data_IF_005286573085
#
_entry.id   IF_005286573085
#
_cell.length_a   1.000
_cell.length_b   1.000
_cell.length_c   1.000
_cell.angle_alpha   90.00
_cell.angle_beta   90.00
_cell.angle_gamma   90.00
#
_symmetry.space_group_name_H-M   'P 1'
#
loop_
_entity.id
_entity.type
_entity.pdbx_description
1 polymer ?
#
# COMPACT_ATOMS: atom_id res chain seq x y z
N UNK A 1 -5.94 -16.38 9.42
CA UNK A 1 -6.97 -16.06 7.75
C UNK A 1 -5.34 -14.77 7.54
N UNK A 2 -5.32 -15.08 6.16
CA UNK A 2 -4.06 -15.13 5.22
C UNK A 2 -4.87 -13.75 4.64
N UNK A 3 -5.15 -12.45 4.73
CA UNK A 3 -5.89 -11.99 4.03
C UNK A 3 -5.17 -11.07 3.31
N UNK A 4 -5.25 -11.14 1.79
CA UNK A 4 -4.24 -10.30 0.54
C UNK A 4 -5.01 -9.53 0.16
N UNK A 5 -4.37 -8.14 -0.15
CA UNK A 5 -5.25 -7.16 -0.94
C UNK A 5 -4.18 -7.47 -1.88
N UNK A 6 -5.09 -7.99 -3.46
CA UNK A 6 -4.70 -7.94 -4.77
C UNK A 6 -4.09 -6.89 -5.69
N UNK A 7 -5.33 -5.68 -5.45
CA UNK A 7 -5.79 -4.83 -5.85
C UNK A 7 -5.76 -3.54 -5.29
N UNK A 8 -5.05 -2.24 -5.05
CA UNK A 8 -4.88 -1.64 -4.37
C UNK A 8 -4.21 0.06 -5.09
N UNK A 9 -4.81 1.58 -4.96
CA UNK A 9 -3.84 2.19 -4.93
C UNK A 9 -3.71 3.83 -4.32
N UNK A 10 -2.90 2.79 -3.25
CA UNK A 10 -1.61 3.54 -2.15
C UNK A 10 -1.43 4.91 -2.36
N UNK A 11 -1.26 5.43 -3.73
CA UNK A 11 -0.85 6.70 -4.30
C UNK A 11 -2.03 7.80 -4.16
N UNK A 12 -3.08 7.16 -4.33
CA UNK A 12 -4.28 8.02 -4.25
C UNK A 12 -4.60 9.13 -3.23
N UNK A 13 -4.87 10.35 -4.02
CA UNK A 13 -4.77 11.61 -3.45
C UNK A 13 -5.32 11.39 -1.57
N UNK A 14 -6.52 10.74 -1.62
CA UNK A 14 -7.30 9.77 -0.24
C UNK A 14 -6.15 9.59 1.11
N UNK A 15 -4.76 8.88 0.48
CA UNK A 15 -3.97 8.28 1.58
C UNK A 15 -2.39 9.40 1.74
N UNK A 16 -2.76 10.12 0.74
CA UNK A 16 -1.54 11.07 1.22
C UNK A 16 -0.81 11.66 2.35
N UNK A 17 -1.60 11.37 3.14
CA UNK A 17 -1.01 11.84 4.56
C UNK A 17 -1.38 10.67 5.38
N UNK A 18 -1.97 9.49 5.73
CA UNK A 18 -2.57 8.77 6.60
C UNK A 18 -1.98 7.18 6.18
N UNK A 19 -0.85 6.55 5.31
CA UNK A 19 -0.69 5.43 5.13
C UNK A 19 0.04 5.45 6.25
N UNK A 20 1.30 6.27 6.87
CA UNK A 20 2.08 6.20 8.58
C UNK A 20 1.05 5.29 9.41
N UNK A 21 -0.23 5.97 9.41
CA UNK A 21 -1.49 5.09 10.39
C UNK A 21 -2.01 4.26 9.55
N UNK A 22 -2.31 4.25 8.90
CA UNK A 22 -3.44 3.11 8.17
C UNK A 22 -2.88 1.37 7.92
N UNK A 23 -1.39 1.94 7.49
CA UNK A 23 -0.48 0.82 7.38
C UNK A 23 -0.31 -0.30 8.57
N UNK A 24 0.23 -0.03 9.56
CA UNK A 24 0.69 -0.77 10.77
C UNK A 24 -1.07 -1.33 11.68
N UNK A 25 -2.37 -0.01 11.28
CA UNK A 25 -3.40 -0.49 11.92
C UNK A 25 -3.87 -1.75 11.14
N UNK A 26 -3.94 -1.82 9.81
CA UNK A 26 -4.32 -2.87 8.80
C UNK A 26 -2.98 -4.78 8.58
N UNK A 27 -2.19 -4.06 9.19
CA UNK A 27 -1.48 -5.43 9.61
C UNK A 27 -1.91 -6.12 10.93
N UNK A 28 -2.20 -5.36 11.88
CA UNK A 28 -2.62 -5.57 13.14
C UNK A 28 -4.30 -6.06 12.78
N UNK A 29 -4.61 -5.98 12.28
CA UNK A 29 -6.31 -6.33 11.72
C UNK A 29 -5.89 -7.52 10.78
N UNK A 30 -5.15 -8.44 10.55
CA UNK A 30 -4.43 -9.64 9.65
C UNK A 30 -4.30 -9.21 8.16
N UNK A 31 -4.39 -8.45 8.04
CA UNK A 31 -3.54 -8.17 6.21
C UNK A 31 -2.25 -8.60 6.07
N UNK A 32 -1.83 -9.48 5.63
CA UNK A 32 -0.48 -9.51 4.98
C UNK A 32 0.35 -9.06 3.76
N UNK A 33 -0.48 -8.73 3.04
CA UNK A 33 0.27 -8.45 1.51
C UNK A 33 -0.69 -7.34 1.39
N UNK A 34 -0.10 -6.12 0.45
CA UNK A 34 -1.35 -5.34 -0.51
C UNK A 34 -0.28 -4.98 -1.32
N UNK A 35 -0.84 -5.54 -2.49
CA UNK A 35 -0.74 -5.45 -4.52
C UNK A 35 -0.51 -4.21 -4.54
N UNK A 36 -0.11 -3.01 -4.36
CA UNK A 36 -0.51 -1.81 -4.83
C UNK A 36 -0.22 -1.48 -6.69
N UNK A 37 -0.86 -1.00 -7.31
CA UNK A 37 -1.17 -0.69 -8.97
C UNK A 37 -0.56 1.01 -9.14
N UNK A 38 0.75 1.40 -9.70
CA UNK A 38 0.50 2.52 -10.34
C UNK A 38 0.17 2.31 -12.07
N UNK A 39 -0.87 3.06 -12.59
CA UNK A 39 -1.46 3.88 -13.79
C UNK A 39 -0.57 4.02 -14.83
N UNK A 40 1.02 4.28 -14.83
CA UNK A 40 2.00 5.42 -15.50
C UNK A 40 2.85 5.50 -15.27
N UNK A 41 4.29 5.74 -15.54
CA UNK A 41 5.32 5.91 -15.28
C UNK A 41 5.84 6.59 -14.22
N UNK A 42 5.08 7.76 -13.73
CA UNK A 42 5.39 8.52 -12.93
C UNK A 42 4.35 7.40 -11.18
N UNK A 43 3.52 7.42 -11.48
CA UNK A 43 2.57 6.56 -10.22
C UNK A 43 3.07 5.34 -9.70
N UNK A 44 4.30 4.17 -11.29
CA UNK A 44 4.85 2.82 -10.76
C UNK A 44 5.87 3.11 -9.74
N UNK A 45 6.68 4.56 -10.30
CA UNK A 45 8.19 4.84 -9.31
C UNK A 45 7.26 5.03 -7.64
N UNK A 46 6.27 5.56 -7.78
CA UNK A 46 5.67 5.78 -6.48
C UNK A 46 5.68 4.09 -5.53
N UNK A 47 4.65 3.58 -6.46
CA UNK A 47 4.60 1.93 -5.82
C UNK A 47 5.41 1.25 -5.50
N UNK A 48 7.18 1.73 -6.09
CA UNK A 48 8.46 0.75 -5.90
C UNK A 48 8.59 1.54 -4.47
N UNK A 49 8.42 3.00 -4.27
CA UNK A 49 8.82 3.76 -3.15
C UNK A 49 7.93 3.25 -1.87
N UNK A 50 6.77 3.04 -2.14
CA UNK A 50 5.46 2.44 -1.30
C UNK A 50 6.31 0.79 -0.69
N UNK A 51 6.49 0.20 -1.60
CA UNK A 51 6.97 -1.18 -1.39
C UNK A 51 8.26 -1.12 -0.76
N UNK A 52 9.07 0.03 -0.82
CA UNK A 52 10.32 -0.04 -0.03
C UNK A 52 10.04 0.87 1.84
N UNK A 53 9.25 1.56 1.56
CA UNK A 53 8.46 1.93 2.83
C UNK A 53 8.07 1.03 3.56
N UNK A 54 7.17 0.16 3.35
CA UNK A 54 6.22 -0.67 4.00
C UNK A 54 6.31 -2.49 4.11
N UNK A 55 6.51 -2.75 5.07
CA UNK A 55 6.89 -4.18 5.05
C UNK A 55 5.86 -5.31 4.05
N UNK A 56 4.53 -4.63 4.30
CA UNK A 56 3.42 -5.69 3.42
C UNK A 56 3.00 -5.01 2.11
N UNK A 57 3.57 -3.63 1.38
CA UNK A 57 3.37 -3.36 0.03
C UNK A 57 3.88 -3.84 -1.26
#
# INVERSE_FOLDING_TARGET
>A
MNLIDVHAHLDHAEFSNQLEQLIPRWKELGVKHIITSGVNTTTNRKTLELAKRFDIV
#
